data_IF_862292308620
#
_entry.id   IF_862292308620
#
_cell.length_a   1.000
_cell.length_b   1.000
_cell.length_c   1.000
_cell.angle_alpha   90.00
_cell.angle_beta   90.00
_cell.angle_gamma   90.00
#
_symmetry.space_group_name_H-M   'P 1'
#
loop_
_entity.id
_entity.type
_entity.pdbx_description
1 polymer ?
#
# COMPACT_ATOMS: atom_id res chain seq x y z
N UNK A 1 -8.79 -2.63 3.59
CA UNK A 1 -9.45 -2.33 2.64
C UNK A 1 -10.00 -1.03 2.85
N UNK A 2 -9.63 0.64 1.90
CA UNK A 2 -10.08 1.52 2.51
C UNK A 2 -11.34 2.07 1.56
N UNK A 3 -11.98 3.20 2.38
CA UNK A 3 -13.54 3.57 1.27
C UNK A 3 -13.22 3.37 0.13
N UNK A 4 -12.50 3.48 -0.67
CA UNK A 4 -12.47 3.63 -2.62
C UNK A 4 -12.26 2.21 -2.89
N UNK A 5 -12.65 1.11 -2.31
CA UNK A 5 -12.87 -0.12 -2.87
C UNK A 5 -11.30 -0.65 -2.61
N UNK A 6 -10.05 -0.18 -2.48
CA UNK A 6 -8.59 -0.76 -2.65
C UNK A 6 -8.27 -1.46 -1.21
N UNK A 7 -7.56 -2.56 -2.54
CA UNK A 7 -7.51 -3.72 -1.14
C UNK A 7 -5.55 -3.62 -1.02
N UNK A 8 -5.34 -3.58 -0.02
CA UNK A 8 -3.77 -4.23 0.77
C UNK A 8 -3.22 -5.79 1.48
N UNK A 9 -2.39 -6.09 0.60
CA UNK A 9 -2.27 -7.50 0.91
C UNK A 9 -0.45 -7.22 1.34
N UNK A 10 -0.08 -8.04 2.44
CA UNK A 10 1.07 -7.97 3.59
C UNK A 10 0.81 -9.12 3.97
N UNK A 11 2.63 -9.72 4.61
CA UNK A 11 2.41 -10.68 5.32
C UNK A 11 2.16 -10.07 7.11
N UNK A 12 2.95 -8.67 7.17
CA UNK A 12 2.64 -7.82 8.33
C UNK A 12 2.33 -6.43 8.16
N UNK A 13 2.20 -5.88 8.94
CA UNK A 13 1.64 -4.08 9.17
C UNK A 13 1.82 -4.21 10.80
N UNK A 14 3.16 -2.81 10.98
CA UNK A 14 3.03 -2.19 12.01
C UNK A 14 2.54 -0.38 11.93
N UNK A 15 1.89 -0.31 13.19
CA UNK A 15 0.86 0.63 13.44
C UNK A 15 1.55 1.83 14.23
N UNK A 16 2.17 2.81 14.11
CA UNK A 16 2.43 3.58 15.14
C UNK A 16 1.69 4.57 15.37
N UNK A 17 0.40 4.58 16.35
CA UNK A 17 -0.50 5.38 16.61
C UNK A 17 0.03 6.48 16.94
N UNK A 18 1.43 6.76 17.34
CA UNK A 18 1.34 8.43 17.84
C UNK A 18 1.66 9.14 16.60
N UNK A 19 2.04 8.59 15.40
CA UNK A 19 2.28 9.30 14.65
C UNK A 19 1.15 9.11 13.64
N UNK A 20 -0.24 8.50 13.49
CA UNK A 20 -1.00 8.11 12.57
C UNK A 20 -0.64 7.34 11.76
N UNK A 21 0.83 6.68 11.51
CA UNK A 21 1.49 5.90 10.46
C UNK A 21 1.21 4.65 10.54
N UNK A 22 1.24 3.78 9.54
CA UNK A 22 0.99 2.40 9.27
C UNK A 22 2.57 2.04 8.43
N UNK A 23 3.02 1.02 8.42
CA UNK A 23 4.66 0.97 7.92
C UNK A 23 4.71 -0.77 8.16
N UNK A 24 5.54 -1.46 6.73
CA UNK A 24 6.03 -2.59 6.71
C UNK A 24 7.49 -2.74 6.09
N UNK A 25 8.60 -3.51 5.95
CA UNK A 25 9.63 -4.00 5.35
C UNK A 25 9.14 -4.91 4.35
N UNK A 26 7.72 -5.67 4.83
CA UNK A 26 7.59 -6.79 3.57
C UNK A 26 7.10 -6.57 2.59
N UNK A 27 7.08 -7.61 1.42
CA UNK A 27 6.42 -7.52 0.09
C UNK A 27 5.00 -7.35 0.06
N UNK A 28 4.80 -6.20 -0.46
CA UNK A 28 3.00 -5.42 -0.30
C UNK A 28 2.69 -5.28 -1.71
N UNK A 29 1.28 -6.32 -1.79
CA UNK A 29 0.71 -5.78 -3.21
C UNK A 29 -0.65 -4.91 -2.57
N UNK A 30 -0.76 -3.90 -3.65
CA UNK A 30 -2.20 -3.15 -3.67
C UNK A 30 -2.72 -3.49 -4.59
N UNK A 31 -4.05 -3.83 -4.79
CA UNK A 31 -5.27 -3.67 -5.24
C UNK A 31 -6.22 -2.48 -5.88
N UNK A 32 -5.67 -1.51 -6.30
CA UNK A 32 -6.64 -0.76 -6.83
C UNK A 32 -7.69 -0.70 -7.62
N UNK A 33 -9.26 -0.27 -7.36
CA UNK A 33 -10.38 -0.07 -7.95
C UNK A 33 -10.32 0.20 -9.54
N UNK A 34 -9.11 0.86 -10.10
CA UNK A 34 -9.34 0.98 -11.61
C UNK A 34 -8.54 -0.17 -12.61
N UNK A 35 -8.25 -1.03 -11.81
CA UNK A 35 -7.13 -2.18 -12.24
C UNK A 35 -5.92 -1.78 -11.91
N UNK A 36 -5.29 -1.22 -11.67
CA UNK A 36 -3.82 -0.55 -11.40
C UNK A 36 -3.65 -2.16 -10.62
N UNK A 37 -2.24 -2.46 -10.62
CA UNK A 37 -1.41 -3.23 -9.58
C UNK A 37 -0.33 -2.60 -9.22
N UNK A 38 0.14 -2.33 -7.71
CA UNK A 38 1.08 -1.92 -7.15
C UNK A 38 2.46 -3.12 -6.61
N UNK A 39 3.11 -3.28 -6.73
CA UNK A 39 3.94 -4.62 -5.86
C UNK A 39 4.81 -3.82 -5.39
N UNK A 40 5.16 -3.41 -3.86
CA UNK A 40 6.26 -3.02 -3.47
C UNK A 40 7.29 -4.15 -2.50
N UNK A 41 8.37 -3.98 -3.10
CA UNK A 41 9.52 -5.02 -3.02
C UNK A 41 10.15 -5.32 -1.75
N UNK A 42 10.43 -3.74 -1.23
CA UNK A 42 10.89 -3.35 0.23
C UNK A 42 9.92 -2.70 1.56
N UNK A 43 8.49 -2.73 1.28
CA UNK A 43 7.74 -2.38 2.07
C UNK A 43 7.14 -1.32 1.85
N UNK A 44 6.12 -0.57 2.56
CA UNK A 44 5.35 0.67 2.39
C UNK A 44 5.64 1.49 4.00
N UNK A 45 5.10 2.62 3.93
CA UNK A 45 4.49 3.45 4.43
C UNK A 45 3.50 4.65 4.55
N UNK A 46 2.31 4.33 5.02
CA UNK A 46 1.49 4.89 4.78
C UNK A 46 0.93 5.77 5.95
N UNK A 47 -0.18 6.92 6.10
CA UNK A 47 -0.98 7.44 7.23
C UNK A 47 -2.08 6.03 7.11
N UNK A 48 -2.18 6.33 8.47
CA UNK A 48 -3.81 5.25 9.10
C UNK A 48 -4.77 5.46 8.22
N UNK A 49 -5.10 6.55 7.68
CA UNK A 49 -6.35 6.67 6.70
C UNK A 49 -6.02 6.03 5.19
N UNK A 50 -4.71 5.74 5.23
CA UNK A 50 -4.22 5.84 3.37
C UNK A 50 -4.42 6.32 2.58
N UNK A 51 -4.86 7.93 2.76
CA UNK A 51 -4.62 8.90 2.02
C UNK A 51 -3.14 8.88 1.27
N UNK A 52 -2.20 8.89 1.72
CA UNK A 52 -0.39 9.03 1.84
C UNK A 52 -0.06 7.43 1.78
N UNK A 53 0.38 7.18 0.75
CA UNK A 53 0.98 6.04 0.46
C UNK A 53 2.41 5.98 -0.29
N UNK A 54 3.32 5.84 0.50
CA UNK A 54 4.62 5.97 0.21
C UNK A 54 5.74 3.95 0.08
N UNK A 55 5.49 3.83 -1.25
CA UNK A 55 6.52 2.61 -1.27
C UNK A 55 7.38 2.24 -1.78
N UNK A 56 8.16 1.46 -1.07
CA UNK A 56 9.49 1.26 -1.83
C UNK A 56 9.79 0.42 -2.90
N UNK A 57 11.08 0.75 -3.96
CA UNK A 57 11.31 -0.50 -4.87
C UNK A 57 9.82 -0.64 -5.28
N UNK A 58 9.18 -0.16 -6.10
CA UNK A 58 7.99 -0.81 -6.85
C UNK A 58 8.34 -1.04 -7.98
N UNK A 59 6.84 -2.22 -8.47
CA UNK A 59 7.01 -2.30 -9.63
C UNK A 59 5.27 -3.07 -9.98
N UNK A 60 4.79 -2.61 -10.93
CA UNK A 60 3.32 -2.56 -11.21
C UNK A 60 3.09 -2.81 -12.79
N UNK A 61 1.76 -2.97 -12.67
CA UNK A 61 0.94 -3.14 -14.31
C UNK A 61 0.06 -1.78 -13.86
N UNK A 62 -0.20 -0.77 -14.78
CA UNK A 62 -1.26 -0.06 -15.83
C UNK A 62 -1.92 -0.16 -15.95
N UNK A 63 -3.22 -0.61 -16.37
CA UNK A 63 -4.37 -0.68 -17.35
C UNK A 63 -4.01 0.44 -18.59
N UNK A 64 -4.11 -0.13 -19.74
CA UNK A 64 -3.59 0.78 -21.12
C UNK A 64 -4.85 1.49 -21.24
N UNK A 65 -5.44 2.34 -21.27
CA UNK A 65 -6.66 2.74 -21.62
C UNK A 65 -6.45 2.88 -23.55
#
# INVERSE_FOLDING_TARGET
MNSDGDFLKTEEIFWNKKYKKIFNNKYTIIYCTDGTVLKAMNGLEATDDLKKIRLKNISGIFPIQ
#
